data_IF_795093878001
#
_entry.id   IF_795093878001
#
_cell.length_a   1.000
_cell.length_b   1.000
_cell.length_c   1.000
_cell.angle_alpha   90.00
_cell.angle_beta   90.00
_cell.angle_gamma   90.00
#
_symmetry.space_group_name_H-M   'P 1'
#
loop_
_entity.id
_entity.type
_entity.pdbx_description
1 polymer ?
#
# COMPACT_ATOMS: atom_id res chain seq x y z
N UNK A 1 -17.29 26.67 -2.63
CA UNK A 1 -16.89 25.34 -1.35
C UNK A 1 -18.12 25.61 -0.11
N UNK A 2 -18.70 24.38 0.23
CA UNK A 2 -19.82 23.95 0.92
C UNK A 2 -19.51 24.21 2.71
N UNK A 3 -19.95 24.33 3.10
CA UNK A 3 -19.47 24.70 4.68
C UNK A 3 -18.49 23.38 5.30
N UNK A 4 -19.58 22.49 5.51
CA UNK A 4 -19.15 20.94 5.31
C UNK A 4 -17.99 20.44 5.24
N UNK A 5 -17.55 20.68 3.79
CA UNK A 5 -15.88 20.47 3.03
C UNK A 5 -15.71 21.05 3.27
N UNK A 6 -15.29 22.51 4.28
CA UNK A 6 -14.28 23.16 4.55
C UNK A 6 -13.87 22.59 6.13
N UNK A 7 -14.83 22.39 6.70
CA UNK A 7 -14.78 21.81 8.49
C UNK A 7 -14.61 20.70 8.01
N UNK A 8 -14.46 19.57 6.96
CA UNK A 8 -14.44 18.34 6.88
C UNK A 8 -12.81 17.90 6.42
N UNK A 9 -12.11 19.24 5.92
CA UNK A 9 -10.85 19.26 5.08
C UNK A 9 -9.73 19.99 6.86
N UNK A 10 -10.46 21.31 7.57
CA UNK A 10 -9.69 21.37 8.78
C UNK A 10 -9.53 20.19 9.70
N UNK A 11 -10.44 19.16 10.09
CA UNK A 11 -10.66 18.16 10.40
C UNK A 11 -9.59 16.95 10.21
N UNK A 12 -9.52 16.71 9.15
CA UNK A 12 -8.31 16.22 8.29
C UNK A 12 -7.16 16.86 8.75
N UNK A 13 -6.80 17.86 8.83
CA UNK A 13 -5.47 18.87 9.39
C UNK A 13 -5.73 18.75 10.26
N UNK A 14 -6.60 18.53 11.48
CA UNK A 14 -5.96 18.04 12.87
C UNK A 14 -6.70 18.91 13.98
N UNK A 15 -7.54 19.63 13.15
CA UNK A 15 -8.53 20.62 13.73
C UNK A 15 -9.99 19.20 14.33
N UNK A 16 -10.06 19.90 16.41
CA UNK A 16 -11.76 19.32 16.45
C UNK A 16 -12.73 20.46 15.47
N UNK A 17 -13.83 19.40 16.02
CA UNK A 17 -14.95 20.31 15.36
C UNK A 17 -15.36 21.75 15.58
N UNK A 18 -15.18 21.89 17.12
CA UNK A 18 -15.35 23.01 17.55
C UNK A 18 -14.08 24.55 16.85
N UNK A 19 -12.62 23.42 16.58
CA UNK A 19 -11.27 24.75 16.15
C UNK A 19 -12.00 24.85 14.68
N UNK A 20 -12.05 23.87 14.31
CA UNK A 20 -12.33 23.92 12.89
C UNK A 20 -13.76 25.32 12.47
N UNK A 21 -14.53 25.02 13.55
CA UNK A 21 -15.93 26.23 13.21
C UNK A 21 -15.65 27.29 13.53
N UNK A 22 -14.64 27.89 14.69
CA UNK A 22 -14.24 28.89 15.62
C UNK A 22 -12.82 29.56 14.24
N UNK A 23 -12.07 28.66 13.62
CA UNK A 23 -11.08 29.21 12.92
C UNK A 23 -12.17 29.60 11.47
N UNK A 24 -13.09 28.74 11.12
CA UNK A 24 -13.43 29.36 10.10
C UNK A 24 -14.66 30.75 10.08
N UNK A 25 -15.15 30.66 11.22
CA UNK A 25 -15.90 32.03 12.05
C UNK A 25 -14.43 33.29 11.41
N UNK A 26 -13.69 33.07 12.10
CA UNK A 26 -12.74 34.00 12.17
C UNK A 26 -12.08 34.22 10.70
N UNK A 27 -11.96 33.43 9.87
CA UNK A 27 -11.49 33.68 8.35
C UNK A 27 -12.72 34.46 7.87
N UNK A 28 -14.44 34.45 8.11
CA UNK A 28 -15.57 35.12 7.68
C UNK A 28 -15.82 36.19 7.93
N UNK A 29 -15.32 36.69 9.43
CA UNK A 29 -15.44 37.79 10.08
C UNK A 29 -14.57 38.39 10.11
N UNK A 30 -12.93 37.97 10.04
CA UNK A 30 -11.85 38.70 10.18
C UNK A 30 -11.05 39.01 11.70
N UNK A 31 -10.68 40.19 12.15
CA UNK A 31 -10.91 40.30 13.65
C UNK A 31 -12.08 40.28 14.41
N UNK A 32 -11.74 39.28 15.36
CA UNK A 32 -13.19 39.84 16.34
C UNK A 32 -12.87 38.90 17.88
N UNK A 33 -13.00 39.49 18.54
CA UNK A 33 -13.04 39.13 19.91
C UNK A 33 -13.54 37.62 20.25
N UNK A 34 -12.83 37.59 21.70
CA UNK A 34 -13.83 36.17 22.26
C UNK A 34 -14.71 36.50 22.75
N UNK A 35 -15.48 37.66 22.94
CA UNK A 35 -17.00 37.42 23.32
C UNK A 35 -17.44 37.71 21.73
N UNK A 36 -17.19 37.77 20.32
CA UNK A 36 -17.90 37.61 19.64
C UNK A 36 -18.14 36.26 18.47
N UNK A 37 -16.59 36.01 19.01
CA UNK A 37 -16.68 34.55 18.49
C UNK A 37 -17.28 33.43 19.34
N UNK A 38 -17.74 33.75 20.72
CA UNK A 38 -18.46 32.92 21.22
C UNK A 38 -19.91 33.09 20.96
N UNK A 39 -20.16 34.57 20.67
CA UNK A 39 -21.74 34.52 20.08
C UNK A 39 -22.19 33.98 18.76
N UNK A 40 -20.97 33.88 17.64
CA UNK A 40 -21.39 33.13 16.35
C UNK A 40 -21.07 31.85 16.42
N UNK A 41 -20.58 31.10 17.50
CA UNK A 41 -20.88 30.03 17.62
C UNK A 41 -21.44 29.44 18.41
N UNK A 42 -22.33 30.10 18.93
CA UNK A 42 -23.43 29.61 20.02
C UNK A 42 -23.29 28.70 21.74
N UNK A 43 -21.21 29.33 21.85
CA UNK A 43 -21.15 28.80 23.31
C UNK A 43 -20.50 29.56 24.45
N UNK A 44 -20.49 29.13 25.51
CA UNK A 44 -20.32 29.93 26.47
C UNK A 44 -19.07 30.54 26.81
N UNK A 45 -19.05 31.73 27.06
CA UNK A 45 -17.65 32.58 27.11
C UNK A 45 -16.21 31.97 27.42
N UNK A 46 -16.69 30.76 28.72
CA UNK A 46 -15.54 30.00 29.51
C UNK A 46 -14.99 29.50 27.77
N UNK A 47 -16.16 28.60 27.70
CA UNK A 47 -15.46 27.47 26.90
C UNK A 47 -14.52 27.87 24.81
N UNK A 48 -14.94 29.22 24.44
CA UNK A 48 -14.13 29.94 23.27
C UNK A 48 -12.78 30.05 24.02
N UNK A 49 -12.84 30.52 24.96
CA UNK A 49 -11.23 31.21 25.43
C UNK A 49 -10.49 29.70 25.30
N UNK A 50 -10.27 28.67 25.64
CA UNK A 50 -10.04 27.04 25.57
C UNK A 50 -9.55 26.48 24.05
N UNK A 51 -10.80 26.78 23.14
CA UNK A 51 -10.89 26.55 21.57
C UNK A 51 -10.25 27.77 21.35
N UNK A 52 -10.07 28.82 21.59
CA UNK A 52 -9.36 29.85 20.68
C UNK A 52 -7.65 29.86 21.24
N UNK A 53 -7.63 29.54 22.94
CA UNK A 53 -6.10 28.95 23.15
C UNK A 53 -5.19 27.85 21.89
N UNK A 54 -6.66 26.61 22.30
CA UNK A 54 -5.85 25.73 21.08
C UNK A 54 -5.63 25.97 19.83
N UNK A 55 -6.19 26.81 19.07
CA UNK A 55 -5.93 27.18 17.66
C UNK A 55 -4.98 27.80 18.07
N UNK A 56 -4.45 29.18 18.90
CA UNK A 56 -2.86 29.79 18.69
C UNK A 56 -2.11 28.72 19.34
N UNK A 57 -2.14 27.42 19.85
CA UNK A 57 -0.68 27.09 20.67
C UNK A 57 -0.48 25.86 19.00
N UNK A 58 -1.54 25.31 18.43
CA UNK A 58 -1.91 24.77 17.05
C UNK A 58 -1.09 26.25 15.99
N UNK A 59 -0.91 26.88 15.93
CA UNK A 59 -0.33 28.13 15.00
C UNK A 59 -1.71 28.81 13.89
N UNK A 60 -3.33 28.17 14.13
CA UNK A 60 -4.17 28.72 13.50
C UNK A 60 -4.38 30.04 13.41
N UNK A 61 -4.47 30.25 14.96
CA UNK A 61 -4.60 32.15 14.59
C UNK A 61 -3.90 32.57 15.34
N UNK A 62 -3.46 34.20 14.90
CA UNK A 62 -3.04 35.26 15.93
C UNK A 62 -3.41 35.94 16.27
N UNK A 63 -3.07 36.41 17.63
CA UNK A 63 -3.92 37.37 18.59
C UNK A 63 -3.36 38.52 19.26
N UNK A 64 -3.87 39.90 19.32
CA UNK A 64 -3.21 40.91 19.57
C UNK A 64 -3.59 41.55 20.80
N UNK A 65 -2.44 42.05 21.71
CA UNK A 65 -2.57 42.04 23.27
C UNK A 65 -3.39 43.32 23.43
N UNK A 66 -4.35 43.73 22.65
CA UNK A 66 -4.73 44.56 23.41
C UNK A 66 -6.18 45.23 23.88
N UNK A 67 -7.07 45.40 24.80
CA UNK A 67 -7.77 45.23 25.72
C UNK A 67 -9.27 45.45 25.09
N UNK A 68 -9.99 44.53 25.01
CA UNK A 68 -9.82 43.32 24.83
C UNK A 68 -9.21 42.53 23.84
N UNK A 69 -8.81 41.18 24.20
CA UNK A 69 -7.81 40.86 23.28
C UNK A 69 -8.47 40.87 21.83
N UNK A 70 -7.64 40.90 20.83
CA UNK A 70 -8.40 40.49 19.41
C UNK A 70 -7.62 39.15 18.61
N UNK A 71 -8.45 38.35 17.85
CA UNK A 71 -8.07 36.92 17.47
C UNK A 71 -8.17 37.07 15.44
N UNK A 72 -6.88 36.77 14.87
CA UNK A 72 -7.05 36.69 13.63
C UNK A 72 -6.58 35.33 13.08
N UNK A 73 -7.68 34.89 12.00
CA UNK A 73 -7.69 33.53 11.74
C UNK A 73 -5.84 33.99 10.59
N UNK A 74 -5.05 33.49 10.54
CA UNK A 74 -3.68 32.97 9.99
C UNK A 74 -4.39 32.44 8.36
N UNK A 75 -3.11 32.85 7.32
CA UNK A 75 -3.76 32.67 6.09
C UNK A 75 -3.90 31.01 5.76
N UNK A 76 -4.82 30.34 5.41
CA UNK A 76 -5.56 29.56 5.83
C UNK A 76 -4.94 28.55 4.47
N UNK A 77 -4.16 29.12 3.69
CA UNK A 77 -2.92 28.26 2.78
C UNK A 77 -1.48 27.68 3.20
N UNK A 78 -1.46 28.80 4.28
CA UNK A 78 0.12 28.79 4.84
C UNK A 78 -0.29 27.49 6.07
N UNK A 79 -1.25 28.08 6.62
CA UNK A 79 -1.67 26.91 8.08
C UNK A 79 -1.69 25.57 8.00
N UNK A 80 -2.58 25.62 6.50
CA UNK A 80 -2.79 23.83 6.12
C UNK A 80 -1.50 23.28 5.22
N UNK A 81 -0.40 23.83 4.89
CA UNK A 81 0.63 23.80 4.62
C UNK A 81 1.25 23.25 5.94
N UNK A 82 1.92 23.92 6.88
CA UNK A 82 2.34 23.49 8.24
C UNK A 82 2.01 22.30 8.75
N UNK A 83 0.25 22.68 8.94
CA UNK A 83 -0.37 21.29 9.54
C UNK A 83 0.03 20.00 8.81
N UNK A 84 -0.02 20.13 7.39
CA UNK A 84 0.58 18.63 6.42
C UNK A 84 1.74 18.45 7.11
N UNK A 85 2.58 18.91 7.03
CA UNK A 85 4.23 18.89 6.91
C UNK A 85 4.65 18.22 8.38
N UNK A 86 3.84 19.08 9.78
CA UNK A 86 3.67 18.79 10.97
C UNK A 86 3.16 16.96 11.22
N UNK A 87 2.48 16.52 10.28
CA UNK A 87 1.48 15.49 10.55
C UNK A 87 2.42 14.35 9.54
N UNK A 88 3.00 14.72 8.27
CA UNK A 88 3.69 13.74 7.83
C UNK A 88 5.53 13.52 8.71
N UNK A 89 5.64 14.66 9.70
CA UNK A 89 6.92 14.24 10.39
C UNK A 89 6.34 13.07 11.39
N UNK A 90 5.26 13.34 11.89
CA UNK A 90 5.00 12.77 13.11
C UNK A 90 4.51 11.42 12.51
N UNK A 91 3.79 10.76 11.63
CA UNK A 91 3.77 9.78 11.12
C UNK A 91 5.16 9.12 10.43
N UNK A 92 6.21 9.91 10.16
CA UNK A 92 7.44 9.18 9.61
C UNK A 92 8.15 8.54 11.33
N UNK A 93 8.05 9.42 11.88
CA UNK A 93 8.84 9.47 13.55
C UNK A 93 8.07 8.22 13.96
N UNK A 94 6.85 8.01 13.38
CA UNK A 94 5.73 7.05 14.20
C UNK A 94 6.32 5.75 13.69
N UNK A 95 6.25 5.32 12.33
CA UNK A 95 6.97 4.16 11.56
C UNK A 95 8.16 3.90 11.97
N UNK A 96 9.20 5.15 12.00
CA UNK A 96 10.47 4.76 12.66
C UNK A 96 10.73 3.91 13.92
N UNK A 97 9.55 4.49 14.73
CA UNK A 97 9.73 4.12 16.31
C UNK A 97 9.08 2.45 15.71
N UNK A 98 8.14 2.19 15.17
CA UNK A 98 7.68 1.00 14.82
C UNK A 98 8.15 0.08 13.84
N UNK A 99 9.10 0.56 12.82
CA UNK A 99 10.33 -0.10 12.55
C UNK A 99 11.24 -0.82 13.23
N UNK A 100 11.61 -0.06 14.51
CA UNK A 100 12.21 -0.38 15.54
C UNK A 100 12.07 -1.69 16.62
N UNK A 101 10.52 -2.39 16.07
CA UNK A 101 10.16 -3.69 16.57
C UNK A 101 10.75 -4.69 15.69
N UNK A 102 11.46 -4.67 14.74
CA UNK A 102 12.06 -5.56 13.53
C UNK A 102 12.60 -6.65 14.38
N UNK A 103 13.62 -6.08 15.42
CA UNK A 103 14.60 -7.53 16.00
C UNK A 103 13.28 -8.13 16.72
N UNK A 104 12.64 -8.09 17.59
CA UNK A 104 11.96 -8.49 18.50
C UNK A 104 10.81 -9.59 17.36
N UNK A 105 10.35 -8.98 16.54
CA UNK A 105 9.52 -9.49 15.48
C UNK A 105 10.74 -10.81 14.53
N UNK A 106 11.95 -10.53 14.42
CA UNK A 106 12.66 -11.92 13.42
C UNK A 106 12.85 -13.00 14.74
N UNK A 107 13.04 -12.35 15.80
CA UNK A 107 13.49 -12.96 16.96
C UNK A 107 12.33 -14.51 17.10
N UNK A 108 10.79 -13.61 17.21
CA UNK A 108 10.02 -14.51 17.14
C UNK A 108 9.48 -15.07 16.25
N UNK A 109 9.32 -14.85 15.17
CA UNK A 109 9.50 -15.45 13.67
C UNK A 109 10.42 -16.73 13.45
N UNK A 110 11.38 -16.46 13.83
CA UNK A 110 12.50 -17.74 13.65
C UNK A 110 12.31 -19.05 14.88
N UNK A 111 11.03 -18.76 15.67
CA UNK A 111 10.70 -19.61 17.04
C UNK A 111 9.68 -19.94 16.43
N UNK A 112 9.04 -19.75 15.58
CA UNK A 112 7.79 -20.30 15.24
C UNK A 112 7.86 -21.63 14.03
N UNK A 113 7.97 -22.92 14.76
CA UNK A 113 7.75 -24.39 13.58
C UNK A 113 6.76 -23.91 12.04
N UNK A 114 6.33 -23.09 11.75
CA UNK A 114 5.40 -22.95 11.13
C UNK A 114 5.88 -22.56 9.77
N UNK A 115 6.17 -23.76 9.04
CA UNK A 115 6.55 -23.22 7.59
C UNK A 115 5.52 -22.36 6.82
N UNK A 116 3.98 -22.63 6.99
CA UNK A 116 2.84 -22.44 6.06
C UNK A 116 1.96 -21.59 6.50
N UNK A 117 1.69 -20.68 6.12
CA UNK A 117 0.56 -20.03 5.75
C UNK A 117 -0.65 -19.74 5.12
N UNK A 118 -2.03 -19.84 5.02
CA UNK A 118 -2.82 -19.49 4.48
C UNK A 118 -3.60 -17.96 4.99
N UNK A 119 -3.79 -17.18 3.44
CA UNK A 119 -4.56 -15.97 3.60
C UNK A 119 -5.25 -16.00 2.22
N UNK A 120 -6.53 -15.39 3.34
CA UNK A 120 -7.64 -15.23 2.04
C UNK A 120 -8.26 -14.05 2.22
N UNK A 121 -8.77 -13.77 0.64
CA UNK A 121 -9.34 -12.58 0.19
C UNK A 121 -8.03 -12.18 -0.52
N UNK A 122 -8.17 -11.16 -1.50
CA UNK A 122 -7.55 -10.13 -2.28
C UNK A 122 -6.80 -9.27 -1.61
N UNK A 123 -7.03 -8.64 -0.64
CA UNK A 123 -6.29 -7.87 0.63
C UNK A 123 -5.34 -8.28 1.33
N UNK A 124 -5.89 -9.50 2.01
CA UNK A 124 -4.81 -10.14 2.64
C UNK A 124 -3.84 -10.77 1.59
N UNK A 125 -4.13 -11.57 0.78
CA UNK A 125 -2.85 -11.55 0.03
C UNK A 125 -2.29 -10.99 -0.78
N UNK A 126 -2.67 -9.75 -1.20
CA UNK A 126 -1.71 -8.78 -1.93
C UNK A 126 -1.08 -7.79 -0.65
N UNK A 127 -1.74 -7.77 0.46
CA UNK A 127 -0.86 -7.27 1.48
C UNK A 127 0.40 -8.23 2.16
N UNK A 128 0.25 -9.55 2.10
CA UNK A 128 1.28 -10.45 2.27
C UNK A 128 2.78 -10.71 1.26
N UNK A 129 1.57 -10.51 0.33
CA UNK A 129 3.02 -10.10 -1.50
C UNK A 129 3.85 -8.93 -1.51
N UNK A 130 2.84 -8.13 -1.12
CA UNK A 130 3.68 -6.47 -0.69
C UNK A 130 4.80 -7.17 0.53
N UNK A 131 4.75 -7.06 1.33
CA UNK A 131 5.39 -8.00 2.64
C UNK A 131 6.98 -8.57 2.19
N UNK A 132 6.17 -9.76 1.82
CA UNK A 132 7.56 -10.75 1.07
C UNK A 132 8.54 -10.34 -0.46
N UNK A 133 7.79 -9.28 -1.37
CA UNK A 133 8.56 -8.60 -2.16
C UNK A 133 9.11 -7.36 -1.85
N UNK A 134 8.67 -6.64 -1.10
CA UNK A 134 9.72 -5.62 -0.23
C UNK A 134 10.97 -6.19 0.54
N UNK A 135 10.55 -7.06 1.35
CA UNK A 135 11.89 -7.87 2.02
C UNK A 135 12.49 -8.91 1.10
N UNK A 136 12.47 -9.35 0.41
CA UNK A 136 12.80 -10.32 -0.59
C UNK A 136 14.77 -9.28 -0.95
N UNK A 137 15.61 -10.54 -0.68
CA UNK A 137 16.97 -9.98 -0.43
C UNK A 137 17.39 -10.20 -2.20
N UNK A 138 17.07 -11.00 -2.93
CA UNK A 138 17.40 -11.20 -3.98
C UNK A 138 16.12 -11.13 -5.62
N UNK A 139 16.25 -12.26 -6.55
CA UNK A 139 15.87 -12.02 -7.91
C UNK A 139 14.29 -12.90 -7.28
N UNK A 140 13.47 -12.68 -8.04
CA UNK A 140 12.02 -12.80 -7.42
C UNK A 140 11.73 -13.55 -9.05
N UNK A 141 11.12 -14.77 -8.99
CA UNK A 141 10.54 -16.12 -9.78
C UNK A 141 9.28 -15.44 -10.01
N UNK A 142 8.57 -15.00 -10.91
CA UNK A 142 7.21 -15.22 -10.88
C UNK A 142 6.73 -16.65 -12.08
N UNK A 143 5.92 -17.44 -11.92
CA UNK A 143 4.88 -18.30 -12.64
C UNK A 143 3.67 -17.81 -12.81
N UNK A 144 3.16 -17.50 -13.93
CA UNK A 144 2.15 -17.27 -14.61
C UNK A 144 1.40 -18.24 -15.15
N UNK A 145 0.07 -18.44 -14.90
CA UNK A 145 -0.59 -19.54 -16.03
C UNK A 145 -1.25 -18.62 -17.41
N UNK A 146 -2.05 -17.94 -16.78
CA UNK A 146 -2.61 -17.07 -18.36
C UNK A 146 -2.33 -15.35 -17.92
N UNK A 147 -2.38 -14.62 -18.98
CA UNK A 147 -1.79 -13.16 -19.33
C UNK A 147 -3.29 -12.86 -19.17
N UNK A 148 -4.84 -13.08 -19.39
CA UNK A 148 -5.82 -12.83 -19.65
C UNK A 148 -6.35 -12.00 -18.37
N UNK A 149 -6.17 -12.37 -17.13
CA UNK A 149 -6.61 -11.51 -16.52
C UNK A 149 -5.95 -10.57 -15.87
N UNK A 150 -4.93 -9.26 -16.32
CA UNK A 150 -4.15 -8.20 -15.97
C UNK A 150 -4.63 -7.81 -14.98
N UNK A 151 -6.12 -7.64 -14.86
CA UNK A 151 -6.79 -6.61 -12.92
C UNK A 151 -5.98 -7.55 -12.17
N UNK A 152 -6.18 -9.11 -11.94
CA UNK A 152 -5.08 -8.67 -11.09
C UNK A 152 -4.05 -9.32 -10.65
N UNK A 153 -3.33 -9.47 -11.89
CA UNK A 153 -1.83 -9.23 -11.72
C UNK A 153 -1.43 -7.72 -12.18
N UNK A 154 -2.18 -6.43 -11.86
CA UNK A 154 -1.49 -5.10 -12.34
C UNK A 154 -1.29 -4.47 -10.89
N UNK A 155 -1.99 -5.00 -9.60
CA UNK A 155 -1.76 -4.72 -8.33
C UNK A 155 -0.19 -5.27 -8.13
N UNK A 156 -0.49 -6.12 -8.17
CA UNK A 156 1.08 -7.04 -8.50
C UNK A 156 2.22 -6.83 -8.76
N UNK A 157 2.18 -6.45 -10.46
CA UNK A 157 3.02 -6.22 -11.12
C UNK A 157 3.95 -4.40 -10.48
N UNK A 158 2.24 -3.60 -10.12
CA UNK A 158 2.92 -2.39 -9.66
C UNK A 158 3.71 -2.51 -8.27
N UNK A 159 3.57 -3.54 -7.75
CA UNK A 159 4.26 -4.23 -6.17
C UNK A 159 5.79 -4.51 -6.88
N UNK A 160 5.88 -5.04 -7.88
CA UNK A 160 7.54 -6.23 -8.45
C UNK A 160 8.21 -4.97 -9.01
N UNK A 161 7.24 -3.48 -9.43
CA UNK A 161 7.91 -2.29 -10.13
C UNK A 161 8.52 -1.30 -9.44
N UNK A 162 8.19 -1.11 -8.36
CA UNK A 162 8.35 -0.49 -7.09
C UNK A 162 9.27 -1.21 -5.95
N UNK A 163 9.30 -2.21 -6.13
CA UNK A 163 10.52 -2.97 -5.05
C UNK A 163 12.28 -2.83 -5.84
N UNK A 164 11.98 -1.83 -6.96
CA UNK A 164 13.34 -2.12 -7.87
C UNK A 164 14.73 -3.36 -7.91
N UNK A 165 14.02 -4.30 -7.31
CA UNK A 165 14.57 -6.09 -7.35
C UNK A 165 14.34 -6.65 -9.03
N UNK A 166 15.31 -7.53 -9.08
CA UNK A 166 15.59 -8.14 -10.65
C UNK A 166 14.47 -9.11 -10.53
N UNK A 167 13.43 -8.95 -11.36
CA UNK A 167 12.24 -10.12 -11.26
C UNK A 167 12.65 -10.40 -12.72
N UNK A 168 11.82 -11.65 -12.45
CA UNK A 168 11.51 -12.89 -13.73
C UNK A 168 10.46 -13.34 -13.78
N UNK A 169 9.65 -13.28 -14.70
CA UNK A 169 8.71 -13.21 -15.14
C UNK A 169 8.23 -14.43 -16.02
N UNK A 170 7.57 -15.53 -15.76
CA UNK A 170 7.49 -16.46 -16.91
C UNK A 170 6.04 -16.39 -16.99
N UNK A 171 5.67 -16.48 -18.32
CA UNK A 171 4.34 -16.09 -18.10
C UNK A 171 3.71 -17.48 -19.92
N UNK A 172 2.62 -17.91 -19.59
CA UNK A 172 1.69 -18.30 -20.99
C UNK A 172 0.82 -17.35 -21.58
N UNK A 173 1.60 -17.30 -22.46
CA UNK A 173 0.83 -16.54 -23.80
C UNK A 173 0.41 -16.86 -25.11
N UNK A 174 -1.15 -16.78 -25.38
CA UNK A 174 -1.38 -17.77 -26.67
C UNK A 174 -1.14 -16.68 -27.93
N UNK A 175 -1.06 -15.57 -28.13
CA UNK A 175 -0.23 -15.28 -29.10
C UNK A 175 0.46 -13.67 -29.02
N UNK A 176 1.38 -13.16 -30.08
CA UNK A 176 1.92 -12.04 -29.80
C UNK A 176 1.19 -10.52 -29.41
N UNK A 177 0.03 -10.13 -29.45
CA UNK A 177 -0.54 -9.43 -28.88
C UNK A 177 -0.93 -9.11 -27.46
N UNK A 178 -1.10 -10.69 -26.64
CA UNK A 178 -0.75 -10.48 -25.42
C UNK A 178 0.68 -10.17 -24.81
N UNK A 179 1.76 -10.78 -25.61
CA UNK A 179 3.21 -10.16 -25.17
C UNK A 179 3.51 -8.84 -25.49
N UNK A 180 2.56 -8.11 -26.59
CA UNK A 180 3.11 -6.57 -26.26
C UNK A 180 2.28 -6.01 -25.24
N UNK A 181 0.99 -6.67 -24.74
CA UNK A 181 0.20 -6.06 -23.89
C UNK A 181 1.15 -6.28 -22.48
N UNK A 182 2.13 -7.56 -22.02
CA UNK A 182 2.79 -7.56 -20.85
C UNK A 182 3.90 -7.08 -20.92
N UNK A 183 4.13 -6.44 -22.31
CA UNK A 183 5.42 -5.80 -22.20
C UNK A 183 5.74 -4.12 -22.12
N UNK A 184 3.74 -4.11 -21.76
CA UNK A 184 4.03 -2.49 -21.73
C UNK A 184 3.87 -2.37 -20.39
N UNK A 185 2.64 -3.84 -19.10
CA UNK A 185 2.79 -3.60 -17.64
C UNK A 185 4.30 -3.74 -17.22
N UNK A 186 5.05 -4.21 -18.24
CA UNK A 186 6.50 -4.83 -17.75
C UNK A 186 7.63 -3.88 -17.86
N UNK A 187 6.98 -2.72 -17.89
CA UNK A 187 8.35 -1.32 -18.31
C UNK A 187 9.23 -1.57 -17.60
N UNK A 188 10.63 -2.49 -17.56
CA UNK A 188 12.16 -2.54 -16.87
C UNK A 188 11.70 -2.71 -15.29
N UNK A 189 12.45 -4.08 -15.21
CA UNK A 189 13.41 -5.13 -15.76
C UNK A 189 12.78 -6.06 -15.58
N UNK A 190 11.07 -6.68 -15.96
CA UNK A 190 10.89 -7.75 -15.95
C UNK A 190 11.29 -8.92 -17.03
N UNK A 191 11.98 -9.69 -16.82
CA UNK A 191 12.25 -10.69 -18.45
C UNK A 191 10.67 -11.61 -17.99
N UNK A 192 10.04 -11.60 -19.55
CA UNK A 192 8.59 -12.29 -20.00
C UNK A 192 9.24 -13.28 -20.17
N UNK A 193 9.36 -14.73 -20.05
CA UNK A 193 9.22 -15.70 -20.69
C UNK A 193 8.05 -16.93 -21.26
N UNK A 194 7.95 -16.54 -22.13
CA UNK A 194 6.55 -16.98 -22.91
C UNK A 194 7.19 -18.79 -22.57
N UNK A 195 5.51 -19.70 -22.44
CA UNK A 195 5.91 -21.00 -22.30
C UNK A 195 3.96 -21.33 -22.36
N UNK A 196 3.75 -21.73 -23.25
CA UNK A 196 2.72 -22.66 -23.98
C UNK A 196 1.20 -22.16 -24.37
N UNK A 197 0.59 -22.24 -24.86
CA UNK A 197 -1.15 -21.78 -25.57
C UNK A 197 -2.15 -22.43 -24.73
N UNK A 198 -2.53 -21.44 -24.48
CA UNK A 198 -4.10 -21.71 -23.30
C UNK A 198 -5.00 -21.79 -23.78
N UNK A 199 -5.55 -23.57 -23.94
CA UNK A 199 -6.18 -24.02 -24.93
C UNK A 199 -7.51 -23.72 -23.60
N UNK A 200 -8.79 -23.48 -23.92
CA UNK A 200 -10.01 -22.83 -23.38
C UNK A 200 -10.05 -23.66 -21.69
N UNK A 201 -9.97 -22.97 -20.71
CA UNK A 201 -10.39 -23.30 -19.61
C UNK A 201 -11.77 -22.87 -18.85
N UNK A 202 -12.75 -23.99 -19.13
CA UNK A 202 -13.75 -23.79 -17.78
C UNK A 202 -13.84 -22.92 -16.52
N UNK A 203 -14.17 -22.75 -15.80
CA UNK A 203 -14.40 -22.06 -14.26
C UNK A 203 -12.64 -23.11 -13.61
N UNK A 204 -12.16 -22.36 -13.09
CA UNK A 204 -10.68 -22.90 -13.02
C UNK A 204 -10.60 -21.80 -11.80
N UNK A 205 -9.43 -23.07 -11.12
CA UNK A 205 -8.85 -22.11 -10.01
C UNK A 205 -7.15 -21.95 -10.97
N UNK A 206 -6.35 -21.16 -11.08
CA UNK A 206 -5.37 -20.12 -11.49
C UNK A 206 -4.38 -20.19 -10.38
N UNK A 207 -3.18 -21.12 -10.32
CA UNK A 207 -2.34 -20.36 -9.67
C UNK A 207 -0.83 -19.61 -10.27
N UNK A 208 -0.70 -18.40 -9.40
CA UNK A 208 0.43 -17.66 -9.47
C UNK A 208 1.62 -17.94 -8.87
N UNK A 209 2.49 -18.51 -9.11
CA UNK A 209 3.54 -18.99 -8.46
C UNK A 209 4.73 -17.62 -8.10
N UNK A 210 5.28 -17.17 -6.99
CA UNK A 210 5.89 -16.44 -6.78
C UNK A 210 7.06 -17.30 -5.77
N UNK A 211 8.38 -17.27 -6.36
CA UNK A 211 9.59 -17.98 -5.53
C UNK A 211 10.87 -16.76 -5.69
N UNK A 212 11.01 -16.94 -4.22
CA UNK A 212 12.44 -16.09 -3.58
C UNK A 212 13.51 -17.10 -3.39
N UNK A 213 14.09 -17.21 -4.11
CA UNK A 213 15.40 -18.41 -3.97
C UNK A 213 16.26 -18.04 -3.50
N UNK A 214 16.47 -16.90 -3.32
CA UNK A 214 17.79 -15.95 -1.64
C UNK A 214 16.79 -16.36 -0.50
N UNK A 215 15.88 -16.00 -0.31
CA UNK A 215 14.98 -15.90 1.06
C UNK A 215 14.17 -17.54 1.23
N UNK A 216 14.62 -18.34 0.53
CA UNK A 216 14.16 -20.12 0.63
C UNK A 216 12.48 -19.51 0.67
N UNK A 217 11.81 -19.03 0.13
CA UNK A 217 10.03 -18.61 -0.01
C UNK A 217 9.84 -18.98 -0.63
N UNK A 218 8.10 -19.05 -0.78
CA UNK A 218 7.21 -19.21 -2.24
C UNK A 218 6.22 -19.16 -1.31
N UNK A 219 5.94 -18.42 -2.60
CA UNK A 219 3.85 -17.42 -2.44
C UNK A 219 3.17 -18.25 -3.52
N UNK A 220 2.04 -18.78 -3.22
CA UNK A 220 1.10 -19.16 -4.14
C UNK A 220 -0.24 -18.62 -4.19
N UNK A 221 -0.61 -17.74 -5.42
CA UNK A 221 -1.80 -16.90 -5.32
C UNK A 221 -2.76 -17.93 -6.08
N UNK A 222 -3.60 -18.30 -5.38
CA UNK A 222 -4.71 -19.24 -6.06
C UNK A 222 -6.02 -17.89 -6.16
N UNK A 223 -5.70 -17.55 -7.81
CA UNK A 223 -7.30 -16.91 -8.55
C UNK A 223 -8.30 -17.57 -8.83
N UNK A 224 -9.56 -16.96 -8.44
CA UNK A 224 -10.85 -18.02 -8.79
C UNK A 224 -11.30 -17.41 -9.73
N UNK A 225 -11.92 -18.05 -11.05
CA UNK A 225 -12.44 -17.54 -12.05
C UNK A 225 -14.27 -18.00 -12.28
N UNK A 226 -15.21 -17.38 -12.13
CA UNK A 226 -16.12 -18.00 -12.34
C UNK A 226 -17.48 -17.41 -13.53
N UNK A 227 -17.15 -18.15 -14.89
CA UNK A 227 -17.55 -17.79 -16.21
C UNK A 227 -16.61 -17.22 -16.82
N UNK A 228 -15.25 -17.20 -16.89
CA UNK A 228 -14.77 -16.19 -16.81
C UNK A 228 -14.19 -15.02 -16.27
N UNK A 229 -15.37 -14.21 -15.24
CA UNK A 229 -15.05 -13.24 -14.24
C UNK A 229 -14.21 -13.48 -12.88
N UNK A 230 -13.55 -12.76 -12.69
CA UNK A 230 -12.54 -13.01 -11.55
C UNK A 230 -13.40 -12.78 -10.34
N UNK A 231 -13.35 -13.34 -9.11
CA UNK A 231 -13.96 -13.38 -7.59
C UNK A 231 -12.68 -13.10 -6.89
N UNK A 232 -12.72 -11.95 -6.57
CA UNK A 232 -11.57 -11.19 -5.86
C UNK A 232 -11.81 -12.23 -3.77
N UNK A 233 -13.13 -12.39 -3.84
CA UNK A 233 -13.23 -12.56 -2.28
C UNK A 233 -13.06 -13.77 -2.18
N UNK A 234 -12.87 -14.92 -3.20
CA UNK A 234 -12.28 -16.77 -3.14
C UNK A 234 -11.08 -16.49 -3.85
N UNK A 235 -9.85 -15.39 -3.80
CA UNK A 235 -8.43 -15.30 -4.15
C UNK A 235 -7.59 -15.90 -2.19
N UNK A 236 -7.18 -17.15 -2.31
CA UNK A 236 -6.22 -17.52 -1.50
C UNK A 236 -4.79 -17.41 -1.88
N UNK A 237 -3.96 -16.75 -0.57
CA UNK A 237 -2.24 -17.26 -0.98
C UNK A 237 -1.76 -18.27 0.23
N UNK A 238 -0.88 -18.84 -0.75
CA UNK A 238 -0.33 -19.96 0.21
C UNK A 238 0.57 -18.98 0.62
N UNK A 239 1.53 -19.48 1.89
CA UNK A 239 3.15 -18.89 1.78
C UNK A 239 3.88 -19.76 2.47
N UNK A 240 5.14 -20.19 2.18
CA UNK A 240 5.71 -21.55 2.47
C UNK A 240 7.30 -20.86 2.59
N UNK A 241 8.12 -20.94 3.69
CA UNK A 241 9.24 -20.74 4.40
C UNK A 241 9.97 -22.05 4.42
N UNK A 242 9.86 -23.49 3.25
CA UNK A 242 10.60 -24.08 3.22
C UNK A 242 11.51 -24.48 2.88
N UNK A 243 12.82 -24.57 2.70
CA UNK A 243 14.14 -24.46 1.62
C UNK A 243 14.20 -25.50 1.15
N UNK A 244 13.50 -27.20 1.47
CA UNK A 244 13.59 -27.89 0.72
C UNK A 244 12.38 -27.95 -0.47
N UNK A 245 11.33 -27.70 -0.13
CA UNK A 245 10.13 -27.45 -0.83
C UNK A 245 10.62 -26.73 -2.14
N UNK A 246 10.95 -25.01 -1.63
CA UNK A 246 11.27 -24.33 -2.74
C UNK A 246 12.42 -24.89 -3.40
N UNK A 247 13.36 -25.62 -3.24
CA UNK A 247 14.30 -26.31 -3.93
C UNK A 247 13.34 -27.10 -5.14
N UNK A 248 12.40 -28.03 -4.33
CA UNK A 248 11.88 -29.13 -5.29
C UNK A 248 10.69 -28.51 -6.37
N UNK A 249 10.33 -26.87 -5.94
CA UNK A 249 9.57 -26.45 -7.43
C UNK A 249 10.45 -25.74 -8.45
N UNK A 250 11.40 -25.31 -7.47
CA UNK A 250 12.55 -24.84 -8.67
C UNK A 250 13.35 -25.87 -9.63
N UNK A 251 13.45 -27.05 -8.78
CA UNK A 251 14.15 -28.16 -10.22
C UNK A 251 12.53 -28.69 -10.85
N UNK A 252 11.20 -28.80 -10.62
CA UNK A 252 10.04 -29.17 -11.22
C UNK A 252 9.98 -28.25 -12.36
N UNK A 253 10.26 -26.49 -12.02
CA UNK A 253 10.49 -25.83 -13.44
C UNK A 253 11.30 -25.86 -13.77
N UNK A 254 12.37 -26.30 -13.33
CA UNK A 254 13.75 -26.52 -14.57
C UNK A 254 13.38 -27.26 -15.36
N UNK A 255 12.86 -28.51 -14.61
CA UNK A 255 12.81 -29.85 -15.33
C UNK A 255 11.32 -29.84 -16.84
N UNK A 256 10.73 -28.61 -16.31
CA UNK A 256 9.50 -28.38 -17.26
C UNK A 256 9.72 -28.49 -19.02
N UNK A 257 9.00 -28.97 -20.08
CA UNK A 257 9.28 -29.05 -21.20
C UNK A 257 10.43 -27.69 -21.68
N UNK A 258 11.21 -27.67 -22.12
CA UNK A 258 11.90 -26.87 -22.85
C UNK A 258 11.11 -26.10 -24.10
N UNK A 259 10.73 -25.11 -23.69
CA UNK A 259 10.64 -23.96 -25.23
C UNK A 259 11.66 -23.80 -25.97
N UNK A 260 12.01 -24.09 -27.05
CA UNK A 260 13.01 -24.15 -28.02
C UNK A 260 13.10 -22.71 -27.80
N UNK A 261 14.66 -22.56 -27.96
CA UNK A 261 15.38 -21.49 -27.68
C UNK A 261 15.81 -20.66 -26.20
N UNK A 262 15.57 -21.08 -24.95
CA UNK A 262 15.33 -20.49 -23.99
C UNK A 262 16.19 -21.61 -23.28
N UNK A 263 17.54 -20.83 -22.99
CA UNK A 263 18.87 -21.76 -22.02
C UNK A 263 18.73 -21.35 -20.70
N UNK A 264 17.45 -22.21 -19.83
CA UNK A 264 17.60 -21.69 -18.24
C UNK A 264 18.90 -22.09 -17.80
N UNK A 265 19.76 -21.02 -17.30
CA UNK A 265 20.92 -21.37 -16.69
C UNK A 265 20.60 -22.22 -15.00
N UNK A 266 20.83 -23.22 -15.25
CA UNK A 266 21.32 -24.09 -14.20
C UNK A 266 21.48 -22.96 -12.87
N UNK A 267 20.89 -22.82 -11.97
CA UNK A 267 21.49 -22.17 -10.66
C UNK A 267 22.38 -22.79 -10.22
N UNK A 268 23.84 -22.61 -9.62
CA UNK A 268 24.91 -22.66 -9.37
C UNK A 268 24.64 -23.41 -8.09
N UNK A 269 24.96 -24.61 -7.80
CA UNK A 269 25.23 -25.61 -7.01
C UNK A 269 25.84 -25.36 -5.72
N UNK A 270 25.22 -24.64 -4.93
CA UNK A 270 25.87 -23.87 -3.71
C UNK A 270 26.26 -25.53 -3.15
#
# INVERSE_FOLDING_TARGET
MREEDALAALEALGLTRKEAKAYLELVRNGVSTAAQVADLLGVQYPAVYRVLHSLQTKGWIEVSRERPNRYRARNPRVVAEQARQGREQELDAAAERAGALVDEYETKARATDTDLFLYKGLEGVTNKLREVVLSAAGEILVVSPLPQDLEVLRPLFGILHRARQRSRVLMNAANSAEVARLGELARDPVRVQLKFPASHLPDTRLAHTFVFPSDKELFIVNAFYRRGAFVPERVQGLWIGDADYVRLQLEAMARGPAVSGIKVRAFPRG
#
